data_IF_185612264235
#
_entry.id   IF_185612264235
#
_cell.length_a   1.000
_cell.length_b   1.000
_cell.length_c   1.000
_cell.angle_alpha   90.00
_cell.angle_beta   90.00
_cell.angle_gamma   90.00
#
_symmetry.space_group_name_H-M   'P 1'
#
loop_
_entity.id
_entity.type
_entity.pdbx_description
1 polymer ?
#
# COMPACT_ATOMS: atom_id res chain seq x y z
N UNK A 1 25.30 -35.36 41.61
CA UNK A 1 24.75 -34.78 40.97
C UNK A 1 24.14 -33.83 41.02
N UNK A 2 24.03 -32.32 40.34
CA UNK A 2 22.94 -31.19 40.39
C UNK A 2 22.61 -31.59 38.82
N UNK A 3 21.82 -32.04 38.69
CA UNK A 3 21.55 -31.29 37.36
C UNK A 3 21.04 -30.12 36.67
N UNK A 4 21.45 -28.92 36.51
CA UNK A 4 21.13 -27.82 36.24
C UNK A 4 20.40 -27.88 34.99
N UNK A 5 19.26 -27.88 34.88
CA UNK A 5 18.03 -27.75 34.05
C UNK A 5 18.51 -26.28 33.26
N UNK A 6 18.72 -26.27 32.14
CA UNK A 6 18.84 -25.03 30.97
C UNK A 6 17.57 -24.63 30.88
N UNK A 7 17.17 -23.43 31.52
CA UNK A 7 15.79 -22.67 30.94
C UNK A 7 16.45 -22.02 29.58
N UNK A 8 15.29 -23.04 28.70
CA UNK A 8 15.01 -22.64 26.90
C UNK A 8 14.59 -21.45 27.18
N UNK A 9 15.55 -20.47 26.59
CA UNK A 9 15.32 -19.15 26.26
C UNK A 9 13.89 -19.07 25.27
N UNK A 10 12.60 -18.27 25.45
CA UNK A 10 11.49 -18.22 25.02
C UNK A 10 12.06 -17.02 23.99
N UNK A 11 12.13 -17.84 22.48
CA UNK A 11 12.53 -16.87 21.35
C UNK A 11 11.24 -16.32 21.02
N UNK A 12 11.53 -14.89 21.81
CA UNK A 12 10.28 -13.80 21.69
C UNK A 12 10.24 -13.53 20.35
N UNK A 13 8.49 -14.27 19.85
CA UNK A 13 7.93 -14.05 18.17
C UNK A 13 8.08 -12.65 18.07
N UNK A 14 8.83 -11.87 16.58
CA UNK A 14 8.48 -10.82 16.86
C UNK A 14 7.13 -10.41 16.70
N UNK A 15 7.38 -8.92 17.38
CA UNK A 15 5.51 -8.25 16.91
C UNK A 15 4.95 -8.41 16.48
N UNK A 16 3.46 -8.73 16.11
CA UNK A 16 3.07 -9.36 15.39
C UNK A 16 2.15 -8.10 14.81
N UNK A 17 2.31 -7.99 13.42
CA UNK A 17 2.19 -6.33 12.50
C UNK A 17 0.65 -5.89 13.11
N UNK A 18 0.32 -4.80 13.08
CA UNK A 18 -0.90 -4.59 13.42
C UNK A 18 -1.66 -4.80 12.05
N UNK A 19 -2.60 -5.70 12.28
CA UNK A 19 -3.86 -6.13 11.24
C UNK A 19 -3.98 -4.65 10.31
N UNK A 20 -3.87 -5.00 8.74
CA UNK A 20 -3.87 -3.78 8.26
C UNK A 20 -5.33 -3.30 7.93
N UNK A 21 -5.40 -1.97 8.35
CA UNK A 21 -6.82 -2.03 8.28
C UNK A 21 -7.31 -1.29 6.74
N UNK A 22 -8.02 -2.36 5.72
CA UNK A 22 -8.28 -1.75 4.91
C UNK A 22 -9.78 -1.04 4.45
N UNK A 23 -9.23 0.20 3.29
CA UNK A 23 -10.56 1.06 2.82
C UNK A 23 -10.77 0.68 1.78
N UNK A 24 -11.78 0.38 1.97
CA UNK A 24 -13.00 0.37 0.40
C UNK A 24 -13.17 0.93 -0.41
N UNK A 25 -13.03 1.09 -1.68
CA UNK A 25 -13.68 2.35 -2.66
C UNK A 25 -14.92 2.76 -2.66
N UNK A 26 -15.42 4.11 -2.56
CA UNK A 26 -16.86 4.71 -2.94
C UNK A 26 -16.98 4.70 -4.03
N UNK A 27 -16.65 4.62 -5.26
CA UNK A 27 -16.74 4.89 -6.16
C UNK A 27 -15.52 3.97 -7.41
N UNK A 28 -15.96 3.91 -8.50
CA UNK A 28 -14.99 3.49 -9.86
C UNK A 28 -13.78 3.54 -10.34
N UNK A 29 -14.08 5.04 -9.54
CA UNK A 29 -12.51 5.74 -9.62
C UNK A 29 -11.68 5.94 -8.80
N UNK A 30 -12.12 5.81 -7.34
CA UNK A 30 -11.69 5.65 -6.27
C UNK A 30 -10.63 4.85 -5.78
N UNK A 31 -10.33 3.82 -6.48
CA UNK A 31 -9.26 2.47 -6.15
C UNK A 31 -8.03 3.05 -5.58
N UNK A 32 -7.15 4.07 -6.42
CA UNK A 32 -6.24 4.66 -5.75
C UNK A 32 -6.14 5.59 -4.61
N UNK A 33 -7.04 6.25 -4.34
CA UNK A 33 -7.55 7.17 -2.85
C UNK A 33 -7.82 6.27 -1.92
N UNK A 34 -8.62 4.92 -2.29
CA UNK A 34 -8.60 4.08 -0.69
C UNK A 34 -7.80 2.97 -0.85
N UNK A 35 -6.76 3.00 -1.66
CA UNK A 35 -5.79 1.64 -1.36
C UNK A 35 -4.41 2.80 -0.74
N UNK A 36 -4.02 4.44 -1.50
CA UNK A 36 -3.53 4.71 -0.59
C UNK A 36 -3.62 5.19 0.66
N UNK A 37 -5.29 5.13 1.49
CA UNK A 37 -5.36 5.19 2.64
C UNK A 37 -5.45 4.29 3.56
N UNK A 38 -5.69 3.10 2.57
CA UNK A 38 -4.85 1.74 3.30
C UNK A 38 -3.86 1.53 3.99
N UNK A 39 -2.56 2.24 3.14
CA UNK A 39 -1.35 2.14 2.98
C UNK A 39 -1.26 2.60 4.01
N UNK A 40 -1.21 4.01 4.38
CA UNK A 40 -0.96 5.47 5.03
C UNK A 40 -1.27 4.58 6.61
N UNK A 41 -2.96 3.84 6.54
CA UNK A 41 -3.35 3.60 7.75
C UNK A 41 -2.60 2.69 8.38
N UNK A 42 -1.91 1.82 7.79
CA UNK A 42 -1.04 0.72 8.12
C UNK A 42 0.09 1.57 9.03
N UNK A 43 1.03 2.87 8.23
CA UNK A 43 2.27 3.59 8.61
C UNK A 43 1.88 4.50 9.79
N UNK A 44 0.51 4.96 9.63
CA UNK A 44 0.12 5.88 10.84
C UNK A 44 -0.10 5.05 11.86
N UNK A 45 -0.56 4.16 11.89
CA UNK A 45 -0.82 2.88 13.14
C UNK A 45 -2.49 3.16 13.66
N UNK A 46 -3.04 4.09 12.47
CA UNK A 46 -4.69 4.49 12.79
C UNK A 46 -5.27 4.81 11.78
N UNK A 47 -6.71 4.33 11.68
CA UNK A 47 -7.75 4.74 10.29
C UNK A 47 -7.39 6.49 9.77
N UNK A 48 -6.99 5.77 8.62
CA UNK A 48 -6.90 7.33 7.84
C UNK A 48 -8.16 7.18 6.79
N UNK A 49 -8.97 8.18 6.59
CA UNK A 49 -10.37 7.79 5.51
C UNK A 49 -10.01 8.31 4.40
N UNK A 50 -10.26 8.01 3.50
CA UNK A 50 -10.17 8.33 1.84
C UNK A 50 -9.78 9.90 1.79
N UNK A 51 -11.45 10.29 2.02
CA UNK A 51 -11.63 11.96 1.86
C UNK A 51 -10.99 12.39 1.92
N UNK A 52 -10.07 12.20 3.57
CA UNK A 52 -8.80 13.17 3.99
C UNK A 52 -7.93 13.39 3.38
N UNK A 53 -7.24 12.34 2.35
CA UNK A 53 -6.59 12.10 1.41
C UNK A 53 -6.51 13.67 0.28
N UNK A 54 -7.79 14.09 -0.23
CA UNK A 54 -8.56 15.34 -0.71
C UNK A 54 -8.22 16.65 -0.35
N UNK A 55 -8.43 16.84 1.25
CA UNK A 55 -8.27 18.30 1.68
C UNK A 55 -7.63 18.80 1.45
N UNK A 56 -7.79 19.75 1.33
CA UNK A 56 -6.67 20.95 0.74
C UNK A 56 -6.36 20.54 -0.43
N UNK A 57 -6.15 19.74 -1.35
CA UNK A 57 -6.27 19.60 -2.96
C UNK A 57 -7.00 19.84 -3.72
N UNK A 58 -6.92 21.36 -4.57
CA UNK A 58 -7.84 21.46 -5.48
C UNK A 58 -7.67 20.94 -6.88
N UNK A 59 -7.90 20.06 -7.25
CA UNK A 59 -8.14 20.04 -8.57
C UNK A 59 -9.08 20.72 -10.00
N UNK A 60 -8.36 21.01 -11.06
CA UNK A 60 -9.11 22.28 -12.12
C UNK A 60 -9.75 21.02 -12.66
N UNK A 61 -10.75 21.62 -13.26
CA UNK A 61 -12.51 21.03 -13.31
C UNK A 61 -11.78 20.05 -14.77
N UNK A 62 -11.19 20.06 -16.10
CA UNK A 62 -10.93 18.92 -16.76
C UNK A 62 -9.75 18.02 -15.95
N UNK A 63 -9.02 18.18 -15.08
CA UNK A 63 -8.47 17.39 -14.53
C UNK A 63 -9.50 16.72 -13.80
N UNK A 64 -10.51 16.97 -12.81
CA UNK A 64 -10.90 16.40 -11.88
C UNK A 64 -12.00 15.15 -13.24
N UNK A 65 -12.42 15.79 -14.30
CA UNK A 65 -13.22 14.99 -14.78
C UNK A 65 -12.51 13.66 -15.39
N UNK A 66 -11.08 14.23 -15.81
CA UNK A 66 -9.99 13.44 -15.81
C UNK A 66 -10.36 11.92 -15.14
N UNK A 67 -10.20 12.57 -13.41
CA UNK A 67 -9.90 11.78 -12.36
C UNK A 67 -11.39 10.43 -12.34
N UNK A 68 -12.37 11.46 -12.54
CA UNK A 68 -13.77 10.56 -12.81
C UNK A 68 -13.92 9.51 -13.92
N UNK A 69 -13.21 9.89 -14.49
CA UNK A 69 -13.78 8.85 -15.67
C UNK A 69 -12.15 8.05 -15.74
N UNK A 70 -10.78 8.03 -15.44
CA UNK A 70 -10.08 6.84 -15.67
C UNK A 70 -9.18 6.56 -14.16
N UNK A 71 -9.42 7.82 -13.03
CA UNK A 71 -8.73 7.51 -11.60
C UNK A 71 -8.61 8.58 -11.73
N UNK A 72 -7.28 7.93 -10.78
CA UNK A 72 -5.96 8.62 -10.13
C UNK A 72 -5.00 8.21 -10.64
N UNK A 73 -3.71 8.97 -11.03
CA UNK A 73 -2.58 8.71 -11.41
C UNK A 73 -1.50 8.34 -10.17
N UNK A 74 -0.73 7.67 -10.40
CA UNK A 74 0.46 7.79 -9.37
C UNK A 74 1.54 9.04 -8.81
N UNK A 75 1.45 9.46 -9.36
CA UNK A 75 1.22 10.97 -9.37
C UNK A 75 0.72 11.79 -8.63
N UNK A 76 -0.43 11.68 -8.28
CA UNK A 76 -1.79 12.57 -7.71
C UNK A 76 -1.84 11.38 -6.80
N UNK A 77 -1.19 10.29 -6.45
CA UNK A 77 -1.26 9.90 -5.15
C UNK A 77 -0.17 10.15 -4.49
N UNK A 78 1.12 10.32 -5.19
CA UNK A 78 2.49 11.05 -4.46
C UNK A 78 1.71 12.09 -3.74
N UNK A 79 1.34 13.19 -4.41
CA UNK A 79 1.25 14.62 -3.95
C UNK A 79 0.22 14.29 -3.22
N UNK A 80 -1.26 13.55 -2.84
CA UNK A 80 -2.03 13.25 -1.74
C UNK A 80 -1.53 13.01 -0.28
N UNK A 81 -0.25 12.23 -0.31
CA UNK A 81 0.64 11.15 0.41
C UNK A 81 1.54 12.53 1.24
N UNK A 82 2.18 13.46 0.53
CA UNK A 82 3.14 14.42 0.59
C UNK A 82 1.91 15.34 1.05
N UNK A 83 0.61 15.81 0.83
CA UNK A 83 -0.01 16.67 1.29
C UNK A 83 -0.60 16.20 2.83
N UNK A 84 -0.55 15.04 3.19
CA UNK A 84 -0.82 14.26 4.55
C UNK A 84 0.21 14.24 5.15
N UNK A 85 1.48 14.41 4.71
CA UNK A 85 2.28 14.29 5.27
C UNK A 85 3.58 13.03 5.55
N UNK A 86 3.38 12.42 4.69
CA UNK A 86 3.84 11.17 4.73
C UNK A 86 4.95 11.38 3.34
N UNK A 87 5.82 10.24 3.66
CA UNK A 87 6.97 10.45 2.55
C UNK A 87 6.67 9.57 1.57
N UNK A 88 6.62 9.67 0.23
CA UNK A 88 6.26 8.35 -0.40
C UNK A 88 7.57 8.45 -1.51
N UNK A 89 7.52 7.36 -1.85
CA UNK A 89 8.74 6.72 -2.81
C UNK A 89 8.44 5.72 -3.89
N UNK A 90 8.49 6.41 -4.97
CA UNK A 90 7.79 5.96 -6.03
C UNK A 90 9.04 4.40 -6.37
N UNK A 91 9.03 3.58 -6.90
CA UNK A 91 9.91 2.52 -6.54
C UNK A 91 9.69 1.52 -8.17
N UNK A 92 10.56 1.13 -8.86
CA UNK A 92 10.23 -0.29 -9.98
C UNK A 92 11.28 -1.37 -9.36
N UNK A 93 10.21 -2.56 -8.71
CA UNK A 93 10.87 -3.47 -8.67
C UNK A 93 10.65 -4.72 -9.53
N UNK A 94 12.24 -5.30 -9.88
CA UNK A 94 11.98 -6.24 -10.45
C UNK A 94 11.27 -7.89 -9.17
N UNK A 95 10.97 -8.86 -9.98
CA UNK A 95 10.56 -9.93 -8.79
C UNK A 95 11.38 -10.42 -7.65
N UNK A 96 12.63 -10.53 -7.72
CA UNK A 96 14.00 -10.45 -6.84
C UNK A 96 13.91 -9.57 -5.92
N UNK A 97 13.60 -8.04 -6.35
CA UNK A 97 13.55 -7.08 -5.28
C UNK A 97 11.99 -6.83 -4.43
N UNK A 98 11.60 -7.31 -5.38
CA UNK A 98 9.51 -7.86 -4.74
C UNK A 98 9.91 -8.41 -3.31
N UNK A 99 10.49 -9.70 -3.56
CA UNK A 99 10.82 -10.84 -2.60
C UNK A 99 11.47 -9.91 -0.84
N UNK A 100 12.43 -8.87 -1.39
CA UNK A 100 13.05 -8.67 -0.37
C UNK A 100 12.39 -6.96 0.12
N UNK A 101 11.31 -6.78 -0.43
CA UNK A 101 10.96 -5.48 -0.07
C UNK A 101 10.10 -5.14 1.13
N UNK A 102 10.35 -3.93 1.75
CA UNK A 102 9.40 -3.66 2.79
C UNK A 102 7.72 -3.65 2.25
N UNK A 103 6.92 -4.24 3.01
CA UNK A 103 5.66 -4.33 2.72
C UNK A 103 5.22 -3.60 3.95
N UNK A 104 3.66 -3.22 3.61
CA UNK A 104 2.81 -3.06 2.27
C UNK A 104 3.68 -2.09 1.09
N UNK A 105 3.15 -2.61 0.19
CA UNK A 105 3.25 -1.62 -0.68
C UNK A 105 2.21 -1.05 -2.02
N UNK A 106 1.89 -0.38 -1.97
CA UNK A 106 0.63 -0.01 -3.17
C UNK A 106 1.12 -0.28 -4.87
N UNK A 107 0.47 -0.71 -5.14
CA UNK A 107 0.93 -1.34 -6.40
C UNK A 107 -0.05 -1.06 -7.54
N UNK A 108 0.12 -0.68 -8.81
CA UNK A 108 -0.64 -0.87 -10.13
C UNK A 108 -0.44 -1.66 -10.93
N UNK A 109 -1.90 -2.11 -10.69
CA UNK A 109 -1.95 -3.46 -12.14
C UNK A 109 -2.80 -2.97 -13.37
N UNK A 110 -2.45 -3.30 -13.96
CA UNK A 110 -3.02 -3.77 -15.64
C UNK A 110 -3.66 -5.00 -15.47
N UNK A 111 -5.13 -4.52 -15.50
CA UNK A 111 -6.45 -6.01 -15.08
C UNK A 111 -6.89 -5.76 -17.15
N UNK A 112 -7.49 -7.36 -16.93
CA UNK A 112 -8.59 -7.05 -18.62
C UNK A 112 -9.62 -6.04 -18.54
N UNK A 113 -9.75 -5.48 -16.90
CA UNK A 113 -10.61 -4.26 -16.79
C UNK A 113 -10.14 -2.79 -16.59
N UNK A 114 -8.68 -2.89 -16.86
CA UNK A 114 -8.03 -1.87 -16.42
C UNK A 114 -7.42 -1.04 -15.99
N UNK A 115 -6.80 -0.05 -15.63
CA UNK A 115 -5.52 0.06 -14.69
C UNK A 115 -6.35 -0.13 -13.34
N UNK A 116 -5.61 -0.45 -12.16
CA UNK A 116 -6.33 -0.81 -11.17
C UNK A 116 -4.87 -0.67 -9.92
N UNK A 117 -5.49 0.13 -8.68
CA UNK A 117 -4.78 -0.23 -7.20
C UNK A 117 -5.05 -1.07 -6.36
N UNK A 118 -4.00 -1.51 -5.95
CA UNK A 118 -4.40 -2.42 -4.95
C UNK A 118 -2.90 -2.26 -3.58
N UNK A 119 -3.02 -3.03 -2.61
CA UNK A 119 -1.77 -2.77 -1.64
C UNK A 119 -1.54 -3.85 -1.58
N UNK A 120 -0.38 -4.41 -1.79
CA UNK A 120 0.56 -5.60 -1.36
C UNK A 120 0.51 -5.55 -0.21
N UNK A 121 0.45 -6.66 0.70
CA UNK A 121 0.24 -7.18 2.01
C UNK A 121 1.39 -8.39 2.57
N UNK A 122 1.77 -9.47 1.66
CA UNK A 122 2.30 -10.54 1.32
C UNK A 122 2.83 -11.22 0.19
N UNK A 123 4.53 -11.75 -0.14
CA UNK A 123 4.35 -12.58 -0.63
C UNK A 123 4.90 -13.64 -0.12
N UNK A 124 4.46 -14.98 -0.12
CA UNK A 124 5.13 -15.85 0.07
C UNK A 124 5.17 -17.29 -0.54
N UNK A 125 6.58 -17.79 -1.05
CA UNK A 125 6.44 -18.67 -2.12
C UNK A 125 6.01 -18.42 -3.59
N UNK A 126 5.00 -18.77 -3.69
CA UNK A 126 4.12 -18.73 -5.10
C UNK A 126 3.05 -17.74 -4.87
N UNK A 127 2.81 -17.49 -3.61
CA UNK A 127 1.18 -16.49 -3.14
C UNK A 127 1.77 -15.42 -3.40
N UNK A 128 1.22 -14.25 -3.26
CA UNK A 128 0.88 -12.97 -2.69
C UNK A 128 -0.61 -12.68 -2.31
N UNK A 129 -0.43 -12.16 -1.05
CA UNK A 129 -1.58 -11.74 -0.81
C UNK A 129 -2.22 -9.99 -0.65
N UNK A 130 -3.37 -9.35 -1.30
CA UNK A 130 -3.93 -8.08 -1.59
C UNK A 130 -4.83 -8.16 -0.48
N UNK A 131 -4.68 -6.66 0.04
CA UNK A 131 -5.80 -5.71 0.49
C UNK A 131 -6.27 -4.59 -0.61
N UNK A 132 -7.37 -5.18 -1.57
CA UNK A 132 -7.85 -4.68 -2.54
C UNK A 132 -9.35 -3.42 -2.15
N UNK A 133 -8.88 -2.57 -2.48
CA UNK A 133 -10.05 -1.88 -2.54
C UNK A 133 -11.78 -1.82 -2.94
N UNK A 134 -11.74 -2.92 -3.80
CA UNK A 134 -12.83 -3.52 -4.76
C UNK A 134 -13.62 -4.89 -4.05
N UNK A 135 -12.38 -5.40 -4.19
CA UNK A 135 -12.56 -6.72 -3.33
C UNK A 135 -12.48 -7.32 -1.82
N UNK A 136 -11.64 -6.52 -1.25
CA UNK A 136 -11.21 -6.65 -0.10
C UNK A 136 -9.90 -7.89 -0.16
N UNK A 137 -9.85 -9.05 0.53
CA UNK A 137 -8.47 -9.29 0.62
C UNK A 137 -8.59 -10.37 0.00
N UNK A 138 -7.48 -10.53 -1.11
CA UNK A 138 -7.40 -11.75 -1.70
C UNK A 138 -5.92 -12.21 -1.82
N UNK A 139 -6.28 -13.17 -2.77
CA UNK A 139 -5.13 -14.56 -2.22
C UNK A 139 -4.82 -15.05 -3.95
N UNK A 140 -3.33 -14.33 -4.29
CA UNK A 140 -3.40 -14.74 -5.65
C UNK A 140 -2.10 -15.35 -6.23
N UNK A 141 -1.98 -16.38 -7.06
CA UNK A 141 -0.49 -16.96 -7.26
C UNK A 141 -0.16 -15.82 -7.83
N UNK A 142 1.59 -15.91 -7.48
CA UNK A 142 2.55 -14.69 -8.12
C UNK A 142 2.53 -14.78 -9.30
N UNK A 143 2.74 -15.75 -9.98
CA UNK A 143 2.66 -15.68 -11.78
C UNK A 143 1.17 -14.75 -12.03
N UNK A 144 -0.05 -14.94 -11.67
CA UNK A 144 -0.58 -14.07 -11.70
C UNK A 144 -0.85 -12.25 -11.34
N UNK A 145 -0.21 -12.40 -10.57
CA UNK A 145 0.06 -10.83 -9.62
C UNK A 145 1.58 -10.67 -11.06
N UNK A 146 2.20 -11.12 -11.10
CA UNK A 146 3.46 -10.52 -12.11
C UNK A 146 2.86 -10.54 -13.30
N UNK A 147 2.01 -11.11 -13.71
CA UNK A 147 1.39 -10.48 -15.20
C UNK A 147 1.19 -9.37 -15.26
N UNK A 148 0.16 -9.14 -14.29
CA UNK A 148 -0.78 -8.07 -14.07
C UNK A 148 0.35 -6.73 -13.47
N UNK A 149 0.90 -7.00 -13.23
CA UNK A 149 2.05 -5.38 -11.96
C UNK A 149 3.44 -5.68 -12.65
N UNK A 150 3.95 -6.72 -13.53
CA UNK A 150 5.19 -6.68 -14.17
C UNK A 150 5.16 -7.20 -15.16
N UNK A 151 4.59 -6.86 -16.32
CA UNK A 151 4.45 -7.84 -17.58
C UNK A 151 5.92 -7.33 -18.67
N UNK A 152 6.32 -6.24 -18.02
CA UNK A 152 8.20 -6.36 -18.87
C UNK A 152 9.21 -6.19 -17.72
N UNK A 153 8.98 -7.35 -16.82
CA UNK A 153 9.76 -7.65 -15.40
C UNK A 153 10.04 -6.68 -14.66
N UNK A 154 9.42 -5.77 -14.80
CA UNK A 154 9.51 -4.87 -13.85
C UNK A 154 8.28 -4.41 -13.17
N UNK A 155 7.89 -4.23 -12.15
CA UNK A 155 6.63 -3.56 -11.57
C UNK A 155 7.04 -1.98 -10.92
N UNK A 156 5.95 -0.94 -11.07
CA UNK A 156 6.02 0.10 -9.94
C UNK A 156 5.25 -0.37 -8.63
N UNK A 157 5.41 0.57 -7.85
CA UNK A 157 5.11 0.23 -6.49
C UNK A 157 5.44 1.90 -5.75
N UNK A 158 4.65 2.25 -4.70
CA UNK A 158 4.80 3.49 -4.28
C UNK A 158 4.67 2.84 -2.66
N UNK A 159 5.84 2.96 -2.08
CA UNK A 159 6.22 3.18 -0.81
C UNK A 159 6.15 4.70 -0.04
N UNK A 160 5.91 4.06 1.35
CA UNK A 160 6.18 4.96 2.86
C UNK A 160 6.85 4.80 3.02
N UNK A 161 8.19 5.53 2.94
CA UNK A 161 9.53 5.67 4.21
C UNK A 161 8.60 6.24 5.14
N UNK A 162 9.48 4.92 6.56
CA UNK A 162 9.27 5.32 7.89
C UNK A 162 9.70 6.58 7.95
N UNK A 163 9.43 7.66 8.46
CA UNK A 163 10.16 9.08 8.96
C UNK A 163 9.22 9.11 10.14
N UNK A 164 9.75 8.53 11.36
CA UNK A 164 9.26 8.72 12.64
C UNK A 164 8.53 9.65 13.34
N UNK A 165 8.57 11.01 12.41
CA UNK A 165 8.42 12.55 12.64
C UNK A 165 7.37 12.76 11.90
N UNK A 166 7.21 12.29 10.85
CA UNK A 166 6.70 12.73 9.82
C UNK A 166 5.16 12.76 9.41
N UNK A 167 4.56 11.75 9.69
CA UNK A 167 3.02 11.65 10.39
C UNK A 167 2.83 12.13 11.65
N UNK A 168 2.84 12.70 12.65
CA UNK A 168 3.11 12.80 13.73
C UNK A 168 3.27 14.38 13.83
N UNK A 169 3.96 15.04 13.03
CA UNK A 169 4.26 16.58 12.59
C UNK A 169 2.79 16.98 11.84
N UNK A 170 2.36 16.30 11.10
CA UNK A 170 1.35 16.97 10.13
C UNK A 170 0.27 17.14 10.84
N UNK A 171 0.05 16.80 12.17
CA UNK A 171 -1.60 17.02 13.25
C UNK A 171 -1.27 17.89 14.11
N UNK A 172 -0.07 18.53 14.31
CA UNK A 172 -0.09 19.84 15.00
C UNK A 172 -0.30 21.51 14.70
N UNK A 173 -0.64 21.43 13.18
CA UNK A 173 -0.52 22.96 12.66
C UNK A 173 -2.04 22.85 12.22
#
# INVERSE_FOLDING_TARGET
>A
GVFLIGAAEAASQPPRAAPLTLTKQSATFDCGRAALATLLSHYAGHFVPAMSLSEGITWREAEWRRIQSTGFSLQQLVLMAEAYGAAPKLIGLTTQQLRKAPLPLLVHLQLTTGPHFSVLTGVTGDRVTLADPSQGRLLWSLSEFLSAWAPAHRGLALAITEDPGGLDSARVR
#
